data_IF_400350318655
#
_entry.id   IF_400350318655
#
_cell.length_a   1.000
_cell.length_b   1.000
_cell.length_c   1.000
_cell.angle_alpha   90.00
_cell.angle_beta   90.00
_cell.angle_gamma   90.00
#
_symmetry.space_group_name_H-M   'P 1'
#
loop_
_entity.id
_entity.type
_entity.pdbx_description
1 polymer ?
#
# COMPACT_ATOMS: atom_id res chain seq x y z
N UNK A 1 -30.45 -13.94 37.32
CA UNK A 1 -29.40 -15.31 36.25
C UNK A 1 -29.41 -15.41 34.81
N UNK A 2 -30.63 -15.38 34.18
CA UNK A 2 -30.71 -15.54 32.61
C UNK A 2 -30.15 -14.12 31.68
N UNK A 3 -30.21 -12.74 32.54
CA UNK A 3 -29.76 -11.30 31.87
C UNK A 3 -28.60 -11.61 31.96
N UNK A 4 -27.58 -12.22 32.95
CA UNK A 4 -26.27 -12.12 33.71
C UNK A 4 -25.50 -13.00 32.14
N UNK A 5 -26.11 -14.53 32.12
CA UNK A 5 -25.55 -15.46 31.39
C UNK A 5 -25.94 -14.95 29.87
N UNK A 6 -26.86 -14.01 29.25
CA UNK A 6 -26.85 -13.74 28.04
C UNK A 6 -26.17 -12.60 27.94
N UNK A 7 -25.82 -11.63 29.07
CA UNK A 7 -24.50 -10.69 29.07
C UNK A 7 -23.08 -11.73 28.55
N UNK A 8 -23.04 -12.21 29.35
CA UNK A 8 -21.65 -13.37 29.75
C UNK A 8 -21.55 -14.29 27.71
N UNK A 9 -22.54 -14.65 27.55
CA UNK A 9 -22.33 -15.04 26.37
C UNK A 9 -22.23 -13.94 24.79
N UNK A 10 -23.15 -13.01 24.90
CA UNK A 10 -22.82 -11.80 24.19
C UNK A 10 -21.42 -11.43 24.16
N UNK A 11 -20.90 -11.16 25.20
CA UNK A 11 -19.30 -10.28 25.69
C UNK A 11 -18.06 -11.57 24.86
N UNK A 12 -18.34 -12.90 24.95
CA UNK A 12 -17.63 -13.98 24.56
C UNK A 12 -17.70 -14.49 23.20
N UNK A 13 -19.28 -13.87 22.25
CA UNK A 13 -19.35 -13.98 20.95
C UNK A 13 -18.76 -12.26 19.99
N UNK A 14 -19.17 -11.13 21.07
CA UNK A 14 -18.03 -10.02 20.68
C UNK A 14 -16.35 -9.92 20.80
N UNK A 15 -16.07 -10.27 22.01
CA UNK A 15 -14.40 -10.56 21.67
C UNK A 15 -14.38 -11.97 21.11
N UNK A 16 -14.74 -12.80 20.42
CA UNK A 16 -14.19 -13.85 19.12
C UNK A 16 -14.65 -13.17 18.24
N UNK A 17 -15.24 -12.66 17.58
CA UNK A 17 -16.06 -11.50 16.39
C UNK A 17 -14.71 -10.98 16.20
N UNK A 18 -14.74 -9.80 17.11
CA UNK A 18 -13.30 -9.18 17.37
C UNK A 18 -12.09 -9.04 17.22
N UNK A 19 -11.58 -10.39 17.51
CA UNK A 19 -10.55 -11.08 17.54
C UNK A 19 -10.12 -11.32 16.42
N UNK A 20 -11.20 -12.32 15.30
CA UNK A 20 -10.94 -12.82 14.11
C UNK A 20 -11.14 -11.70 12.94
N UNK A 21 -11.71 -10.37 13.08
CA UNK A 21 -11.94 -9.23 12.77
C UNK A 21 -10.50 -8.51 12.56
N UNK A 22 -9.78 -8.55 13.44
CA UNK A 22 -8.34 -7.77 14.02
C UNK A 22 -7.15 -8.92 13.47
N UNK A 23 -6.88 -10.33 13.33
CA UNK A 23 -6.32 -11.14 12.77
C UNK A 23 -6.80 -10.50 11.38
N UNK A 24 -7.98 -10.49 10.52
CA UNK A 24 -8.11 -10.74 9.41
C UNK A 24 -7.54 -9.27 8.33
N UNK A 25 -7.77 -8.01 9.50
CA UNK A 25 -7.37 -6.73 9.09
C UNK A 25 -5.64 -6.91 8.88
N UNK A 26 -5.53 -7.51 10.14
CA UNK A 26 -3.76 -7.14 10.29
C UNK A 26 -2.94 -8.22 9.22
N UNK A 27 -3.31 -8.96 8.52
CA UNK A 27 -2.98 -10.02 7.38
C UNK A 27 -2.99 -9.05 6.15
N UNK A 28 -4.48 -8.54 6.01
CA UNK A 28 -4.48 -7.79 4.63
C UNK A 28 -3.92 -6.19 4.52
N UNK A 29 -3.26 -5.56 5.64
CA UNK A 29 -3.01 -5.13 5.99
C UNK A 29 -1.20 -4.61 5.41
N UNK A 30 -0.72 -5.65 5.58
CA UNK A 30 0.27 -6.72 5.68
C UNK A 30 0.79 -6.96 4.14
N UNK A 31 -0.30 -7.97 3.13
CA UNK A 31 -0.25 -7.89 2.06
C UNK A 31 -0.07 -6.68 1.28
N UNK A 32 -0.99 -5.83 1.70
CA UNK A 32 -1.54 -4.63 0.84
C UNK A 32 0.45 -3.73 0.81
N UNK A 33 0.85 -3.04 1.86
CA UNK A 33 2.01 -2.68 2.08
C UNK A 33 2.96 -3.58 1.41
N UNK A 34 2.94 -5.04 1.16
CA UNK A 34 4.43 -6.18 0.95
C UNK A 34 3.81 -5.61 -0.60
N UNK A 35 2.73 -6.08 -1.13
CA UNK A 35 2.02 -5.51 -2.94
C UNK A 35 2.51 -4.35 -3.71
N UNK A 36 2.56 -2.91 -2.63
CA UNK A 36 2.77 -1.56 -2.35
C UNK A 36 4.36 -1.65 -3.07
N UNK A 37 4.84 -2.27 -2.18
CA UNK A 37 6.56 -2.04 -1.78
C UNK A 37 6.97 -2.67 -3.40
N UNK A 38 6.48 -3.84 -3.59
CA UNK A 38 7.05 -4.43 -4.84
C UNK A 38 6.63 -3.62 -6.54
N UNK A 39 5.22 -3.24 -6.61
CA UNK A 39 5.34 -2.38 -7.18
C UNK A 39 6.27 -1.10 -7.96
N UNK A 40 6.02 -0.95 -6.32
CA UNK A 40 7.20 0.27 -5.94
C UNK A 40 8.69 -0.05 -6.66
N UNK A 41 9.42 -1.16 -5.94
CA UNK A 41 10.52 -1.39 -6.70
C UNK A 41 10.70 -1.65 -7.70
N UNK A 42 9.16 -2.31 -8.61
CA UNK A 42 9.39 -2.85 -10.01
C UNK A 42 9.28 -1.49 -10.89
N UNK A 43 8.77 -0.12 -10.27
CA UNK A 43 8.65 1.06 -10.93
C UNK A 43 9.99 1.78 -10.51
N UNK A 44 11.12 1.79 -9.88
CA UNK A 44 12.25 2.24 -9.28
C UNK A 44 13.31 1.48 -10.50
N UNK A 45 13.16 0.36 -10.51
CA UNK A 45 13.98 -0.44 -11.30
C UNK A 45 13.42 -0.12 -13.04
N UNK A 46 12.53 0.13 -13.57
CA UNK A 46 11.66 0.66 -14.85
C UNK A 46 12.75 2.01 -15.42
N UNK A 47 12.95 2.87 -14.35
CA UNK A 47 13.36 4.21 -14.37
C UNK A 47 14.75 4.52 -14.18
N UNK A 48 15.26 5.17 -15.17
CA UNK A 48 16.70 5.56 -15.11
C UNK A 48 17.27 6.70 -13.93
N UNK A 49 17.73 5.80 -12.93
CA UNK A 49 17.50 6.66 -11.30
C UNK A 49 17.81 5.66 -10.24
N UNK A 50 17.69 6.46 -9.19
CA UNK A 50 17.79 5.43 -8.11
C UNK A 50 16.58 6.23 -7.41
N UNK A 51 15.74 5.66 -6.71
CA UNK A 51 14.94 6.68 -5.50
C UNK A 51 15.35 7.02 -4.26
N UNK A 52 15.36 8.41 -4.17
CA UNK A 52 16.10 8.67 -2.90
C UNK A 52 15.37 7.93 -1.57
N UNK A 53 16.17 7.43 -0.65
CA UNK A 53 15.63 6.21 0.80
C UNK A 53 15.50 5.35 0.08
N UNK A 54 15.73 4.80 -1.20
CA UNK A 54 16.03 3.24 -1.16
C UNK A 54 14.54 2.52 -0.88
N UNK A 55 14.61 1.58 0.01
CA UNK A 55 13.13 0.71 -0.46
C UNK A 55 12.28 1.84 0.49
N UNK A 56 12.48 2.26 0.90
CA UNK A 56 11.63 3.15 1.78
C UNK A 56 10.45 4.27 0.84
N UNK A 57 11.49 4.57 -0.24
CA UNK A 57 11.02 5.29 -1.31
C UNK A 57 10.27 4.87 -2.78
N UNK A 58 11.12 3.08 -2.59
CA UNK A 58 10.29 2.21 -3.27
C UNK A 58 8.28 1.73 -2.76
N UNK A 59 8.63 1.46 -1.54
CA UNK A 59 7.32 1.38 -0.68
C UNK A 59 6.29 2.58 -0.52
N UNK A 60 6.96 4.17 -0.92
CA UNK A 60 5.96 5.29 -0.86
C UNK A 60 5.60 5.59 -2.32
N UNK A 61 6.21 5.40 -3.05
CA UNK A 61 6.28 5.82 -4.56
C UNK A 61 4.83 4.48 -5.01
N UNK A 62 5.41 3.28 -4.43
CA UNK A 62 3.78 2.33 -4.83
C UNK A 62 2.56 2.33 -4.16
N UNK A 63 2.70 3.04 -2.77
CA UNK A 63 1.51 3.49 -2.26
C UNK A 63 0.81 4.78 -2.51
N UNK A 64 1.60 5.59 -3.19
CA UNK A 64 0.90 7.17 -3.27
C UNK A 64 0.78 6.91 -4.84
N UNK A 65 1.93 6.53 -5.70
CA UNK A 65 1.43 5.92 -6.67
C UNK A 65 0.39 5.05 -7.18
N UNK A 66 -0.42 4.26 -6.50
CA UNK A 66 -1.31 3.42 -6.64
C UNK A 66 -2.46 4.35 -6.63
N UNK A 67 -2.42 5.59 -5.61
CA UNK A 67 -3.64 6.10 -5.60
C UNK A 67 -3.74 7.38 -7.06
N UNK A 68 -2.68 7.78 -7.48
CA UNK A 68 -2.14 8.51 -8.16
C UNK A 68 -2.53 8.22 -9.58
N UNK A 69 -1.97 6.66 -9.78
CA UNK A 69 -2.54 5.78 -10.89
C UNK A 69 -3.95 5.54 -11.13
N UNK A 70 -4.68 5.15 -10.20
CA UNK A 70 -6.00 4.84 -10.54
C UNK A 70 -6.69 6.37 -10.76
N UNK A 71 -6.25 7.39 -10.00
CA UNK A 71 -6.74 8.74 -10.94
C UNK A 71 -6.40 9.12 -11.94
N UNK A 72 -5.29 8.68 -12.58
CA UNK A 72 -5.28 9.05 -13.96
C UNK A 72 -5.51 8.08 -15.06
N UNK A 73 -5.44 6.70 -14.35
CA UNK A 73 -6.02 5.60 -15.73
C UNK A 73 -7.49 4.92 -15.19
N UNK A 74 -7.79 4.95 -13.98
CA UNK A 74 -9.19 4.65 -14.13
C UNK A 74 -8.65 2.65 -12.55
N UNK A 75 -9.67 2.23 -12.34
CA UNK A 75 -9.64 0.62 -12.07
C UNK A 75 -9.60 -0.67 -13.14
N UNK A 76 -8.23 0.03 -14.17
CA UNK A 76 -8.02 -1.01 -15.31
C UNK A 76 -7.44 -1.87 -14.66
N UNK A 77 -7.94 -3.42 -15.27
CA UNK A 77 -6.81 -4.45 -14.86
C UNK A 77 -6.77 -5.34 -13.26
N UNK A 78 -6.40 -6.44 -13.29
CA UNK A 78 -6.68 -7.30 -12.23
C UNK A 78 -5.71 -6.18 -10.90
N UNK A 79 -6.88 -6.32 -10.06
CA UNK A 79 -6.73 -6.13 -8.26
C UNK A 79 -5.11 -7.27 -7.77
N UNK A 80 -4.56 -7.18 -7.13
CA UNK A 80 -4.12 -7.99 -6.34
C UNK A 80 -4.12 -7.30 -5.04
N UNK A 81 -4.73 -8.31 -3.70
CA UNK A 81 -4.42 -7.91 -2.77
C UNK A 81 -5.46 -6.54 -2.55
N UNK A 82 -6.06 -6.22 -2.68
CA UNK A 82 -6.82 -4.47 -3.07
C UNK A 82 -6.07 -3.50 -3.98
N UNK A 83 -5.40 -3.56 -4.78
CA UNK A 83 -4.08 -3.00 -5.55
C UNK A 83 -4.35 -3.21 -6.99
N UNK A 84 -4.67 -2.00 -7.65
CA UNK A 84 -4.80 -2.55 -9.29
C UNK A 84 -3.79 -2.05 -9.83
N UNK A 85 -3.01 -3.08 -10.42
CA UNK A 85 -1.53 -3.47 -10.55
C UNK A 85 -1.09 -2.64 -11.68
N UNK A 86 -2.05 -2.45 -13.00
CA UNK A 86 -1.68 -1.35 -14.02
C UNK A 86 -1.74 -0.26 -13.63
N UNK A 87 -2.80 -0.12 -12.43
CA UNK A 87 -2.78 1.79 -12.63
C UNK A 87 -1.35 2.13 -11.23
N UNK A 88 -1.43 1.18 -10.52
CA UNK A 88 -0.03 1.12 -9.76
C UNK A 88 1.13 0.88 -9.97
N UNK A 89 1.43 0.23 -10.71
CA UNK A 89 2.78 0.83 -11.84
C UNK A 89 3.15 1.93 -12.38
N UNK A 90 1.58 2.66 -13.22
CA UNK A 90 1.58 3.25 -14.07
C UNK A 90 2.14 5.02 -12.64
N UNK A 91 1.70 5.15 -12.17
CA UNK A 91 1.42 5.62 -11.24
C UNK A 91 3.10 5.59 -10.34
N UNK A 92 3.17 4.19 -10.02
CA UNK A 92 4.15 4.69 -9.40
C UNK A 92 5.60 4.92 -9.84
N UNK A 93 5.44 4.83 -11.66
CA UNK A 93 6.84 5.00 -12.19
C UNK A 93 6.64 6.55 -12.66
N UNK A 94 5.71 7.13 -12.69
CA UNK A 94 5.30 8.42 -12.38
C UNK A 94 5.99 9.22 -11.41
N UNK A 95 5.70 8.76 -10.33
CA UNK A 95 6.35 9.44 -9.15
C UNK A 95 7.59 8.97 -8.89
N UNK A 96 7.57 7.69 -9.41
CA UNK A 96 8.96 7.42 -9.34
C UNK A 96 10.15 8.69 -10.37
N UNK A 97 9.93 8.67 -11.15
CA UNK A 97 10.35 9.47 -12.34
C UNK A 97 10.62 11.23 -11.38
N UNK A 98 9.40 11.90 -11.15
CA UNK A 98 9.59 12.90 -10.25
C UNK A 98 10.99 13.06 -9.05
N UNK A 99 10.02 12.24 -7.60
CA UNK A 99 11.12 12.06 -7.17
C UNK A 99 12.79 11.95 -7.75
N UNK A 100 13.02 11.64 -8.47
CA UNK A 100 14.51 10.81 -8.56
C UNK A 100 15.19 12.33 -9.20
N UNK A 101 14.24 13.17 -10.17
CA UNK A 101 14.33 14.75 -10.86
C UNK A 101 14.61 15.44 -9.39
N UNK A 102 13.65 15.46 -8.36
CA UNK A 102 13.18 16.67 -7.56
C UNK A 102 15.13 16.14 -6.49
N UNK A 103 15.47 14.80 -6.61
CA UNK A 103 16.82 14.99 -5.47
C UNK A 103 17.97 14.84 -5.99
N UNK A 104 17.71 14.71 -7.69
CA UNK A 104 18.82 15.17 -8.70
C UNK A 104 18.97 16.81 -8.44
N UNK A 105 18.04 17.24 -8.51
CA UNK A 105 17.95 19.06 -8.14
C UNK A 105 18.35 19.50 -6.66
N UNK A 106 18.13 18.67 -6.09
CA UNK A 106 18.60 19.17 -4.57
C UNK A 106 19.93 18.50 -4.04
N UNK A 107 20.72 17.16 -4.73
CA UNK A 107 21.91 17.56 -4.52
C UNK A 107 22.77 18.57 -5.77
N UNK A 108 22.08 18.92 -6.95
CA UNK A 108 23.07 20.10 -7.56
C UNK A 108 22.67 21.51 -6.85
N UNK A 109 22.43 21.61 -5.38
CA UNK A 109 22.29 22.74 -4.74
C UNK A 109 22.97 22.67 -3.47
N UNK A 110 23.70 21.37 -3.45
CA UNK A 110 25.00 21.63 -2.32
C UNK A 110 26.35 21.56 -2.96
#
# INVERSE_FOLDING_TARGET
>A
MLLVLVSVVLLILFGTAFLIWATFGLIALGLHLLMAGLVGALADAAVPGRLPWGWLGAVLAGLVGSWVGTWLIGDVGPALFGVPLLPAFTGAVILALVLSVVARLSAARQ
#
